data_IF_083988673821
#
_entry.id   IF_083988673821
#
_cell.length_a   1.000
_cell.length_b   1.000
_cell.length_c   1.000
_cell.angle_alpha   90.00
_cell.angle_beta   90.00
_cell.angle_gamma   90.00
#
_symmetry.space_group_name_H-M   'P 1'
#
loop_
_entity.id
_entity.type
_entity.pdbx_description
1 polymer ?
#
# COMPACT_ATOMS: atom_id res chain seq x y z
N UNK A 1 -22.37 13.16 2.97
CA UNK A 1 -21.01 12.76 2.03
C UNK A 1 -19.92 13.97 1.62
N UNK A 2 -19.23 13.38 2.82
CA UNK A 2 -18.40 14.88 3.08
C UNK A 2 -17.23 14.41 1.56
N UNK A 3 -17.11 15.90 0.80
CA UNK A 3 -16.32 16.10 -0.53
C UNK A 3 -14.68 15.50 0.08
N UNK A 4 -14.16 15.30 -1.10
CA UNK A 4 -12.57 14.65 -1.41
C UNK A 4 -12.06 16.19 -1.20
N UNK A 5 -11.31 16.18 -0.80
CA UNK A 5 -10.18 17.35 -0.15
C UNK A 5 -10.16 17.87 1.58
N UNK A 6 -11.76 17.01 1.94
CA UNK A 6 -11.50 18.10 3.35
C UNK A 6 -10.89 17.33 4.11
N UNK A 7 -10.35 17.78 5.41
CA UNK A 7 -8.76 17.43 6.16
C UNK A 7 -9.33 15.63 6.97
N UNK A 8 -10.71 15.99 7.30
CA UNK A 8 -11.37 14.97 8.06
C UNK A 8 -11.21 13.41 7.39
N UNK A 9 -11.29 13.73 5.30
CA UNK A 9 -10.87 12.28 5.04
C UNK A 9 -9.57 11.58 5.01
N UNK A 10 -8.32 12.55 5.41
CA UNK A 10 -7.35 12.45 5.61
C UNK A 10 -6.89 12.16 7.29
N UNK A 11 -7.77 12.46 8.06
CA UNK A 11 -7.72 12.10 9.96
C UNK A 11 -8.14 10.39 9.54
N UNK A 12 -9.54 10.16 8.90
CA UNK A 12 -10.11 9.02 8.91
C UNK A 12 -9.13 8.04 8.30
N UNK A 13 -8.38 7.94 6.94
CA UNK A 13 -7.17 7.45 6.37
C UNK A 13 -6.63 6.83 7.24
N UNK A 14 -5.90 7.83 8.23
CA UNK A 14 -4.97 7.61 9.15
C UNK A 14 -5.33 7.20 10.42
N UNK A 15 -6.43 7.33 11.13
CA UNK A 15 -6.94 6.76 11.89
C UNK A 15 -7.77 4.94 11.19
N UNK A 16 -7.44 4.76 10.25
CA UNK A 16 -7.77 3.69 9.34
C UNK A 16 -6.57 2.55 9.66
N UNK A 17 -5.41 3.10 9.87
CA UNK A 17 -4.03 2.40 9.21
C UNK A 17 -3.94 1.30 10.03
N UNK A 18 -3.91 1.61 11.59
CA UNK A 18 -4.11 0.47 12.52
C UNK A 18 -4.93 -0.68 12.53
N UNK A 19 -6.07 -0.41 11.97
CA UNK A 19 -7.10 -1.42 11.43
C UNK A 19 -6.41 -2.03 10.30
N UNK A 20 -5.98 -1.34 9.24
CA UNK A 20 -5.09 -1.95 8.20
C UNK A 20 -4.32 -3.46 8.05
N UNK A 21 -3.16 -2.59 9.49
CA UNK A 21 -2.31 -2.91 9.59
C UNK A 21 -2.76 -5.20 10.65
N UNK A 22 -3.88 -4.96 11.09
CA UNK A 22 -4.44 -5.87 11.69
C UNK A 22 -4.95 -6.15 10.68
N UNK A 23 -5.76 -6.06 10.05
CA UNK A 23 -6.17 -6.85 8.65
C UNK A 23 -5.25 -7.64 7.53
N UNK A 24 -3.79 -7.09 7.56
CA UNK A 24 -2.85 -7.88 7.16
C UNK A 24 -2.86 -8.65 7.56
N UNK A 25 -2.49 -8.54 9.09
CA UNK A 25 -1.62 -10.08 9.75
C UNK A 25 -2.26 -11.12 9.62
N UNK A 26 -3.87 -10.31 9.85
CA UNK A 26 -4.74 -11.98 9.37
C UNK A 26 -4.78 -12.52 8.59
N UNK A 27 -4.84 -11.47 6.95
CA UNK A 27 -4.87 -12.10 5.94
C UNK A 27 -3.50 -12.71 5.83
N UNK A 28 -2.36 -12.30 6.17
CA UNK A 28 -0.86 -13.20 6.05
C UNK A 28 -1.02 -14.27 6.78
N UNK A 29 -1.82 -14.65 7.93
CA UNK A 29 -2.01 -15.94 8.37
C UNK A 29 -1.94 -17.04 7.39
N UNK A 30 -3.42 -16.51 6.50
CA UNK A 30 -4.22 -17.56 5.24
C UNK A 30 -3.00 -17.16 3.90
N UNK A 31 -2.67 -16.38 3.79
CA UNK A 31 -1.63 -16.16 2.42
C UNK A 31 -0.12 -16.52 2.46
N UNK A 32 0.61 -16.75 3.73
CA UNK A 32 1.87 -16.82 4.37
C UNK A 32 2.17 -18.15 3.46
N UNK A 33 3.65 -18.18 2.66
CA UNK A 33 3.71 -19.19 1.97
C UNK A 33 4.11 -20.52 2.48
N UNK A 34 3.59 -20.36 4.10
CA UNK A 34 4.01 -21.90 5.25
C UNK A 34 2.62 -21.82 5.64
N UNK A 35 1.28 -21.04 5.23
CA UNK A 35 0.24 -21.66 5.35
C UNK A 35 -0.32 -22.63 4.42
N UNK A 36 -1.36 -23.61 5.41
CA UNK A 36 -2.29 -24.35 4.76
C UNK A 36 -2.71 -24.34 3.48
N UNK A 37 -2.82 -23.13 2.68
CA UNK A 37 -3.94 -23.06 1.64
C UNK A 37 -2.30 -23.08 0.56
N UNK A 38 -1.91 -22.22 0.77
CA UNK A 38 -0.49 -21.84 0.17
C UNK A 38 0.24 -23.17 0.38
N UNK A 39 0.45 -24.07 0.59
CA UNK A 39 1.11 -25.17 0.90
C UNK A 39 0.08 -26.34 -0.15
N UNK A 40 -1.13 -26.48 -0.18
CA UNK A 40 -1.86 -26.74 -0.88
C UNK A 40 -1.90 -26.22 -2.19
N UNK A 41 -1.46 -24.94 -2.19
CA UNK A 41 -1.65 -24.34 -3.75
C UNK A 41 -0.07 -25.42 -4.42
N UNK A 42 0.84 -25.06 -3.86
CA UNK A 42 2.36 -26.17 -4.37
C UNK A 42 1.57 -27.54 -4.64
N UNK A 43 0.74 -28.33 -4.47
CA UNK A 43 0.56 -30.22 -5.27
C UNK A 43 0.17 -29.34 -5.95
N UNK A 44 0.19 -30.86 -6.98
CA UNK A 44 0.18 -31.15 -8.61
C UNK A 44 -1.59 -30.83 -8.54
N UNK A 45 -2.04 -31.34 -7.60
CA UNK A 45 -3.73 -30.41 -7.94
C UNK A 45 -3.97 -28.65 -7.65
N UNK A 46 -3.28 -28.35 -7.03
CA UNK A 46 -3.09 -26.71 -6.79
C UNK A 46 -2.42 -26.01 -8.30
N UNK A 47 -1.23 -26.68 -8.31
CA UNK A 47 -1.19 -26.46 -9.83
C UNK A 47 -2.02 -26.20 -11.13
N UNK A 48 -2.74 -27.85 -11.23
CA UNK A 48 -4.05 -27.60 -12.24
C UNK A 48 -4.60 -26.67 -11.84
N UNK A 49 -5.25 -26.23 -10.53
CA UNK A 49 -5.96 -24.94 -10.71
C UNK A 49 -6.05 -23.83 -10.50
N UNK A 50 -4.69 -23.41 -10.22
CA UNK A 50 -4.10 -22.27 -10.61
C UNK A 50 -4.08 -22.33 -12.36
N UNK A 51 -3.46 -23.06 -13.12
CA UNK A 51 -3.46 -23.08 -14.23
C UNK A 51 -4.98 -22.96 -14.83
N UNK A 52 -5.74 -23.69 -14.19
CA UNK A 52 -7.41 -23.44 -14.39
C UNK A 52 -7.77 -22.02 -14.63
N UNK A 53 -7.47 -21.22 -13.37
CA UNK A 53 -7.96 -19.79 -13.41
C UNK A 53 -6.83 -18.95 -13.78
N UNK A 54 -6.17 -18.96 -14.11
CA UNK A 54 -5.13 -18.51 -15.38
C UNK A 54 -5.69 -18.38 -16.94
N UNK A 55 -6.18 -19.10 -16.88
CA UNK A 55 -6.99 -20.24 -18.45
C UNK A 55 -8.17 -18.73 -18.35
N UNK A 56 -9.00 -19.25 -17.27
CA UNK A 56 -10.57 -18.35 -17.05
C UNK A 56 -10.05 -16.85 -17.23
N UNK A 57 -9.45 -16.50 -16.25
CA UNK A 57 -8.40 -15.02 -16.54
C UNK A 57 -8.65 -14.40 -18.09
N UNK A 58 -7.67 -15.28 -18.53
CA UNK A 58 -7.19 -15.05 -20.15
C UNK A 58 -8.56 -14.73 -20.75
N UNK A 59 -9.78 -15.58 -20.79
CA UNK A 59 -10.52 -16.11 -21.80
C UNK A 59 -11.53 -14.62 -21.54
N UNK A 60 -12.14 -14.43 -20.24
CA UNK A 60 -12.69 -13.12 -19.96
C UNK A 60 -12.36 -11.92 -20.83
N UNK A 61 -11.23 -12.08 -21.19
CA UNK A 61 -10.54 -11.06 -21.82
C UNK A 61 -10.30 -11.08 -23.19
N UNK A 62 -10.36 -12.28 -23.98
CA UNK A 62 -9.83 -12.86 -25.27
C UNK A 62 -11.34 -13.21 -25.99
N UNK A 63 -12.64 -12.79 -25.58
CA UNK A 63 -13.85 -13.81 -25.87
C UNK A 63 -13.65 -14.57 -26.69
N UNK A 64 -12.80 -15.95 -26.08
CA UNK A 64 -13.08 -17.52 -26.38
C UNK A 64 -13.94 -18.02 -25.16
N UNK A 65 -13.92 -18.89 -25.52
CA UNK A 65 -14.90 -19.87 -24.78
C UNK A 65 -14.34 -20.46 -23.48
N UNK A 66 -14.86 -20.10 -22.04
CA UNK A 66 -14.00 -20.27 -21.07
C UNK A 66 -14.01 -21.60 -20.68
N UNK A 67 -12.99 -21.91 -20.07
CA UNK A 67 -12.41 -23.74 -19.52
C UNK A 67 -14.03 -24.28 -18.65
N UNK A 68 -13.77 -25.35 -19.06
CA UNK A 68 -14.64 -26.20 -18.43
C UNK A 68 -14.15 -26.38 -16.95
N UNK A 69 -14.89 -25.93 -15.82
CA UNK A 69 -14.25 -26.68 -14.37
C UNK A 69 -14.48 -28.30 -14.14
N UNK A 70 -13.71 -28.51 -13.75
CA UNK A 70 -13.65 -30.47 -13.74
C UNK A 70 -13.64 -30.63 -12.15
N UNK A 71 -14.36 -31.82 -11.56
CA UNK A 71 -14.78 -31.99 -10.56
C UNK A 71 -13.81 -32.15 -9.17
N UNK A 72 -12.16 -32.73 -9.87
CA UNK A 72 -11.32 -32.72 -9.04
C UNK A 72 -10.85 -31.47 -8.99
N UNK A 73 -11.27 -29.86 -9.80
CA UNK A 73 -10.30 -28.61 -9.79
C UNK A 73 -11.63 -27.52 -8.63
N UNK A 74 -12.84 -28.36 -8.84
CA UNK A 74 -13.78 -28.08 -7.85
C UNK A 74 -14.20 -28.26 -6.41
N UNK A 75 -13.32 -29.51 -6.24
CA UNK A 75 -13.49 -29.83 -4.87
C UNK A 75 -11.85 -29.60 -4.37
N UNK A 76 -11.11 -28.89 -4.59
CA UNK A 76 -10.00 -28.40 -4.26
C UNK A 76 -10.00 -27.62 -2.80
N UNK A 77 -10.55 -26.62 -3.01
CA UNK A 77 -10.62 -25.93 -2.03
C UNK A 77 -11.55 -25.29 -0.88
N UNK A 78 -11.96 -26.41 -0.87
CA UNK A 78 -13.53 -26.87 0.17
C UNK A 78 -13.19 -26.65 1.33
N UNK A 79 -11.99 -27.49 1.70
CA UNK A 79 -11.85 -27.34 2.99
C UNK A 79 -11.06 -25.86 3.66
N UNK A 80 -11.33 -24.75 2.66
CA UNK A 80 -10.58 -23.53 2.73
C UNK A 80 -11.68 -22.52 2.92
N UNK A 81 -13.08 -22.75 2.23
CA UNK A 81 -13.44 -21.56 1.90
C UNK A 81 -14.36 -21.17 3.30
N UNK A 82 -14.25 -21.57 4.79
CA UNK A 82 -14.26 -20.33 5.78
C UNK A 82 -13.60 -19.07 5.73
N UNK A 83 -12.13 -20.13 5.55
CA UNK A 83 -11.44 -18.36 5.76
C UNK A 83 -10.48 -18.00 4.60
N UNK A 84 -11.50 -18.49 3.53
CA UNK A 84 -11.07 -17.83 2.01
C UNK A 84 -12.51 -16.64 1.93
N UNK A 85 -13.18 -17.08 2.75
CA UNK A 85 -14.63 -16.10 2.51
C UNK A 85 -14.21 -14.50 3.39
N UNK A 86 -13.31 -15.04 4.54
CA UNK A 86 -12.97 -13.98 5.53
C UNK A 86 -11.74 -12.79 4.87
N UNK A 87 -10.89 -14.18 3.95
CA UNK A 87 -9.80 -13.47 2.95
C UNK A 87 -10.32 -12.57 2.34
N UNK A 88 -11.53 -12.78 1.70
CA UNK A 88 -12.20 -11.99 0.04
C UNK A 88 -12.70 -10.70 1.25
N UNK A 89 -13.33 -10.58 2.03
CA UNK A 89 -14.16 -9.59 2.88
C UNK A 89 -12.81 -8.34 3.39
N UNK A 90 -11.50 -9.00 3.48
CA UNK A 90 -10.40 -8.61 3.65
C UNK A 90 -9.76 -7.48 2.51
N UNK A 91 -9.57 -8.51 1.67
CA UNK A 91 -9.34 -8.23 0.46
C UNK A 91 -10.30 -7.08 -0.48
N UNK A 92 -11.31 -6.97 -0.13
CA UNK A 92 -12.27 -5.97 -0.39
C UNK A 92 -12.17 -4.76 0.26
N UNK A 93 -11.93 -4.58 1.69
CA UNK A 93 -11.61 -3.84 2.57
C UNK A 93 -10.26 -3.23 2.31
N UNK A 94 -9.34 -3.50 1.87
CA UNK A 94 -7.87 -3.35 1.67
C UNK A 94 -7.75 -2.37 0.33
N UNK A 95 -8.58 -2.73 -0.90
CA UNK A 95 -8.80 -2.85 -2.30
C UNK A 95 -9.89 -1.24 -2.25
N UNK A 96 -10.44 -1.14 -1.23
CA UNK A 96 -11.48 0.15 -0.75
C UNK A 96 -11.09 1.41 -0.40
N UNK A 97 -10.00 0.85 0.66
CA UNK A 97 -8.92 2.00 1.32
C UNK A 97 -7.97 2.61 0.80
N UNK A 98 -7.82 1.78 -0.42
CA UNK A 98 -6.29 2.01 -1.54
C UNK A 98 -7.02 2.88 -2.47
N UNK A 99 -8.34 2.52 -2.68
CA UNK A 99 -8.75 3.86 -3.67
C UNK A 99 -9.08 4.70 -2.83
N UNK A 100 -9.64 5.16 -2.01
CA UNK A 100 -9.69 6.24 -1.39
C UNK A 100 -8.41 6.62 -0.69
N UNK A 101 -7.65 6.08 -0.83
CA UNK A 101 -6.27 6.96 -0.13
C UNK A 101 -5.90 7.77 -1.34
N UNK A 102 -5.89 6.83 -2.54
CA UNK A 102 -5.38 7.35 -3.87
C UNK A 102 -5.91 8.59 -4.31
N UNK A 103 -7.12 8.68 -4.61
CA UNK A 103 -8.02 9.88 -4.72
C UNK A 103 -7.68 11.25 -3.91
N UNK A 104 -7.36 11.03 -2.03
CA UNK A 104 -6.95 11.94 -1.29
C UNK A 104 -5.98 11.96 -1.85
N UNK A 105 -5.05 11.68 -1.76
CA UNK A 105 -3.45 11.65 -2.44
C UNK A 105 -3.75 12.53 -3.47
N UNK A 106 -4.19 12.55 -4.87
CA UNK A 106 -4.67 13.27 -5.63
C UNK A 106 -5.38 14.31 -5.18
N UNK A 107 -5.99 14.73 -4.57
CA UNK A 107 -6.87 16.20 -3.97
C UNK A 107 -5.93 16.49 -3.27
N UNK A 108 -4.94 16.29 -2.39
CA UNK A 108 -4.26 16.97 -1.87
C UNK A 108 -2.95 17.42 -2.99
N UNK A 109 -2.71 16.73 -3.80
CA UNK A 109 -1.49 16.88 -4.88
C UNK A 109 -2.34 18.35 -5.68
N UNK A 110 -3.75 18.73 -5.94
CA UNK A 110 -3.96 19.42 -7.34
C UNK A 110 -4.61 20.94 -5.84
N UNK A 111 -4.81 20.98 -4.65
CA UNK A 111 -5.37 21.85 -3.96
C UNK A 111 -4.02 22.30 -2.84
N UNK A 112 -2.73 21.79 -2.96
CA UNK A 112 -1.80 22.05 -1.87
C UNK A 112 -0.57 22.58 -3.10
N UNK A 113 -0.12 23.36 -2.70
CA UNK A 113 1.47 24.02 -3.50
C UNK A 113 2.96 23.16 -3.57
N UNK A 114 2.82 23.09 -1.63
CA UNK A 114 3.98 22.28 -1.54
C UNK A 114 4.20 21.56 -0.22
N UNK A 115 4.58 20.53 0.12
CA UNK A 115 4.92 19.49 1.27
C UNK A 115 5.94 20.35 2.13
N UNK A 116 5.61 20.99 3.24
CA UNK A 116 6.70 21.69 3.70
C UNK A 116 6.91 21.29 5.35
N UNK A 117 7.50 21.06 6.16
CA UNK A 117 7.17 20.10 7.44
C UNK A 117 7.12 21.34 8.40
N UNK A 118 7.56 22.81 8.09
CA UNK A 118 7.84 23.88 8.34
C UNK A 118 6.66 24.72 8.85
N UNK A 119 6.14 24.97 7.35
CA UNK A 119 4.54 25.55 7.15
C UNK A 119 3.68 24.03 7.29
N UNK A 120 3.14 23.41 6.63
CA UNK A 120 2.39 22.40 6.89
C UNK A 120 2.18 21.06 7.48
N UNK A 121 3.11 20.76 8.39
CA UNK A 121 3.76 19.74 9.37
C UNK A 121 2.39 18.96 9.51
N UNK A 122 1.04 18.97 9.67
CA UNK A 122 0.09 17.87 9.59
C UNK A 122 -0.12 17.51 8.51
N UNK A 123 -0.32 18.42 7.72
CA UNK A 123 -0.80 17.30 6.05
C UNK A 123 0.41 17.40 5.63
N UNK A 124 1.40 17.51 5.70
CA UNK A 124 2.97 16.79 5.33
C UNK A 124 3.20 15.52 5.63
N UNK A 125 2.55 15.83 6.81
CA UNK A 125 2.93 14.21 7.74
C UNK A 125 1.54 13.42 7.66
N UNK A 126 0.84 13.64 7.32
CA UNK A 126 -0.89 12.81 7.09
C UNK A 126 -0.28 12.12 5.48
N UNK A 127 0.03 13.09 4.48
CA UNK A 127 0.43 12.76 3.24
C UNK A 127 1.85 11.15 3.09
N UNK A 128 2.43 11.75 3.83
CA UNK A 128 3.49 10.90 4.09
C UNK A 128 2.92 9.43 4.93
N UNK A 129 2.03 9.71 5.89
CA UNK A 129 1.47 8.12 6.51
C UNK A 129 0.57 7.57 5.37
N UNK A 130 -0.16 8.06 4.78
CA UNK A 130 -0.90 7.26 3.70
C UNK A 130 -0.46 7.00 2.41
N UNK A 131 0.82 8.25 2.00
CA UNK A 131 1.62 7.13 0.98
C UNK A 131 2.29 6.27 1.23
N UNK A 132 3.09 5.92 2.75
CA UNK A 132 3.55 4.56 3.40
C UNK A 132 2.52 3.43 3.44
N UNK A 133 1.41 3.85 4.00
CA UNK A 133 0.55 2.60 4.01
C UNK A 133 0.06 2.42 2.83
N UNK A 134 -0.28 3.19 1.81
CA UNK A 134 -0.53 2.60 0.67
C UNK A 134 0.65 1.84 -0.49
N UNK A 135 1.76 1.98 -0.18
CA UNK A 135 2.77 1.91 -0.77
C UNK A 135 3.21 0.00 0.29
N UNK A 136 2.99 0.10 1.14
CA UNK A 136 2.88 -1.58 1.96
C UNK A 136 2.27 -2.02 1.68
N UNK A 137 0.89 -1.59 1.41
CA UNK A 137 -0.25 -2.47 0.64
C UNK A 137 -0.10 -2.93 -0.57
N UNK A 138 0.58 -2.54 -1.70
CA UNK A 138 0.51 -2.76 -2.75
C UNK A 138 1.64 -3.73 -2.51
N UNK A 139 2.72 -3.27 -1.80
CA UNK A 139 3.89 -4.34 -1.85
C UNK A 139 3.68 -5.70 -1.39
N UNK A 140 2.47 -5.73 -0.33
CA UNK A 140 1.70 -7.01 0.42
C UNK A 140 1.27 -7.63 -0.47
N UNK A 141 0.18 -7.46 -1.48
CA UNK A 141 -0.50 -8.25 -2.63
C UNK A 141 0.75 -8.72 -3.71
N UNK A 142 1.75 -8.06 -4.00
CA UNK A 142 3.03 -8.13 -4.81
C UNK A 142 3.59 -9.43 -3.72
N UNK A 143 4.19 -9.41 -2.75
CA UNK A 143 4.43 -10.55 -2.01
C UNK A 143 4.01 -11.87 -2.12
N UNK A 144 2.54 -11.45 -1.31
CA UNK A 144 1.59 -12.65 -1.37
C UNK A 144 0.36 -12.56 -2.52
N UNK A 145 0.91 -13.85 -3.74
CA UNK A 145 -0.07 -13.43 -4.96
C UNK A 145 -0.97 -14.67 -4.79
N UNK A 146 -1.07 -15.34 -3.81
CA UNK A 146 -1.97 -16.17 -3.38
C UNK A 146 -3.39 -15.22 -3.01
N UNK A 147 -3.41 -14.14 -2.84
CA UNK A 147 -4.55 -12.75 -2.56
C UNK A 147 -5.19 -13.02 -4.16
N UNK A 148 -4.22 -12.46 -4.94
CA UNK A 148 -4.86 -12.41 -6.85
C UNK A 148 -5.53 -13.94 -6.81
N UNK A 149 -5.15 -14.99 -6.22
CA UNK A 149 -5.69 -16.44 -6.46
C UNK A 149 -7.06 -16.18 -5.95
N UNK A 150 -7.13 -16.01 -4.39
CA UNK A 150 -8.07 -16.02 -3.93
C UNK A 150 -9.65 -15.06 -4.54
N UNK A 151 -8.79 -14.29 -5.22
CA UNK A 151 -10.14 -13.30 -6.04
C UNK A 151 -10.71 -13.51 -7.30
N UNK A 152 -9.54 -14.46 -8.24
CA UNK A 152 -10.16 -15.03 -8.89
C UNK A 152 -11.09 -16.59 -8.76
N UNK A 153 -11.19 -16.61 -7.83
CA UNK A 153 -12.00 -17.46 -7.09
C UNK A 153 -13.25 -17.43 -6.95
N UNK A 154 -13.54 -16.18 -6.48
CA UNK A 154 -15.25 -15.73 -6.76
C UNK A 154 -15.96 -16.10 -7.39
N UNK A 155 -15.74 -16.31 -8.23
CA UNK A 155 -16.64 -16.03 -9.47
C UNK A 155 -17.22 -17.87 -9.53
N UNK A 156 -16.24 -18.73 -9.33
CA UNK A 156 -16.22 -19.99 -9.18
C UNK A 156 -17.02 -20.99 -7.69
N UNK A 157 -17.14 -20.14 -6.73
CA UNK A 157 -17.80 -20.65 -5.15
C UNK A 157 -18.66 -20.07 -4.64
N UNK A 158 -19.88 -20.07 -4.57
CA UNK A 158 -21.43 -19.97 -4.11
C UNK A 158 -20.70 -18.81 -2.70
N UNK A 159 -20.14 -19.74 -1.83
CA UNK A 159 -19.38 -18.66 -0.66
C UNK A 159 -18.82 -18.16 -0.61
N UNK A 160 -17.95 -17.77 -1.90
CA UNK A 160 -17.38 -16.53 -1.64
C UNK A 160 -17.70 -15.41 -2.57
N UNK A 161 -19.12 -16.01 -4.00
CA UNK A 161 -19.68 -15.07 -4.41
C UNK A 161 -20.64 -14.41 -3.68
N UNK A 162 -20.85 -14.79 -2.53
CA UNK A 162 -22.00 -14.66 -1.70
C UNK A 162 -21.52 -13.48 -0.68
N UNK A 163 -20.04 -12.96 -0.55
CA UNK A 163 -19.31 -11.76 -0.02
C UNK A 163 -19.69 -10.96 -0.69
N UNK A 164 -20.33 -10.13 -0.02
CA UNK A 164 -20.65 -8.53 -0.42
C UNK A 164 -19.83 -7.57 -0.86
N UNK A 165 -18.80 -7.74 -1.87
CA UNK A 165 -18.12 -7.03 -2.94
C UNK A 165 -18.37 -5.19 -2.66
N UNK A 166 -17.74 -4.38 -2.14
CA UNK A 166 -17.85 -3.36 -1.73
C UNK A 166 -17.59 -2.24 -3.93
N UNK A 167 -17.01 -3.27 -4.43
CA UNK A 167 -16.91 -2.96 -5.93
C UNK A 167 -17.37 -3.81 -6.90
N UNK A 168 -17.41 -3.51 -8.18
CA UNK A 168 -17.32 -4.57 -9.08
C UNK A 168 -15.83 -5.22 -9.25
N UNK A 169 -16.47 -6.52 -8.80
CA UNK A 169 -15.43 -7.88 -9.04
C UNK A 169 -14.40 -7.82 -9.99
N UNK A 170 -14.43 -6.94 -11.43
CA UNK A 170 -13.49 -6.69 -12.32
C UNK A 170 -12.44 -5.75 -12.32
N UNK A 171 -13.37 -5.16 -11.32
CA UNK A 171 -11.76 -3.32 -10.90
C UNK A 171 -11.16 -4.23 -10.00
N UNK A 172 -11.53 -5.20 -9.23
CA UNK A 172 -10.57 -5.97 -8.13
C UNK A 172 -9.65 -6.69 -8.79
N UNK A 173 -10.34 -7.35 -9.74
CA UNK A 173 -9.07 -8.15 -10.63
C UNK A 173 -8.35 -7.55 -11.49
N UNK A 174 -8.34 -6.46 -11.71
CA UNK A 174 -7.47 -5.38 -12.44
C UNK A 174 -6.54 -4.98 -11.76
N UNK A 175 -6.69 -4.85 -10.46
CA UNK A 175 -6.23 -4.02 -9.67
C UNK A 175 -5.47 -4.85 -9.08
N UNK A 176 -5.87 -6.36 -8.86
CA UNK A 176 -5.14 -7.38 -8.40
C UNK A 176 -3.63 -7.88 -9.53
N UNK A 177 -4.39 -7.99 -10.33
CA UNK A 177 -3.54 -7.96 -11.40
C UNK A 177 -2.47 -7.18 -11.63
N UNK A 178 -2.56 -5.82 -11.73
CA UNK A 178 -1.70 -4.77 -11.83
C UNK A 178 -0.38 -4.59 -10.25
N UNK A 179 -1.16 -4.57 -8.96
CA UNK A 179 -0.44 -5.02 -8.13
C UNK A 179 0.59 -5.97 -8.35
N UNK A 180 0.43 -7.12 -8.20
CA UNK A 180 1.14 -8.28 -8.32
C UNK A 180 2.31 -8.31 -9.37
N UNK A 181 1.71 -7.94 -10.53
CA UNK A 181 3.16 -8.00 -11.82
C UNK A 181 3.93 -6.85 -11.60
N UNK A 182 3.24 -5.62 -10.98
CA UNK A 182 4.19 -4.29 -10.75
C UNK A 182 3.67 -3.59 -9.85
N UNK A 183 3.85 -3.51 -8.57
CA UNK A 183 3.39 -2.89 -7.67
C UNK A 183 3.96 -1.14 -7.60
N UNK A 184 4.84 -1.01 -8.13
CA UNK A 184 5.21 0.65 -8.21
C UNK A 184 4.56 0.83 -9.88
N UNK A 185 4.60 0.84 -10.57
CA UNK A 185 4.18 0.87 -11.69
C UNK A 185 2.14 1.43 -11.44
N UNK A 186 1.32 0.41 -10.42
CA UNK A 186 0.20 0.32 -10.28
C UNK A 186 0.25 1.69 -8.86
N UNK A 187 1.22 2.29 -8.30
CA UNK A 187 1.05 3.39 -7.57
C UNK A 187 1.55 4.58 -8.18
N UNK A 188 2.39 4.32 -9.59
CA UNK A 188 3.01 5.54 -10.04
C UNK A 188 1.91 6.41 -11.18
N UNK A 189 1.10 4.89 -11.43
CA UNK A 189 0.15 5.53 -12.79
C UNK A 189 -0.91 6.54 -11.78
N UNK A 190 -1.07 6.28 -10.85
CA UNK A 190 -1.86 7.27 -9.83
C UNK A 190 -1.48 8.42 -9.15
N UNK A 191 -0.23 8.17 -8.84
CA UNK A 191 0.63 9.17 -8.21
C UNK A 191 2.01 10.02 -8.26
N UNK A 192 2.34 10.03 -9.58
CA UNK A 192 3.54 10.09 -10.70
C UNK A 192 3.21 12.31 -10.18
N UNK A 193 2.23 12.64 -10.73
CA UNK A 193 2.22 14.24 -10.11
C UNK A 193 2.13 15.02 -8.31
N UNK A 194 2.39 13.82 -7.80
CA UNK A 194 2.44 13.87 -6.37
C UNK A 194 4.02 13.58 -6.13
N UNK A 195 4.68 13.25 -6.72
CA UNK A 195 6.08 12.55 -6.65
C UNK A 195 7.13 13.88 -6.60
N UNK A 196 6.81 15.08 -7.18
CA UNK A 196 7.75 16.14 -7.09
C UNK A 196 7.51 17.13 -6.11
N UNK A 197 6.17 16.73 -5.34
CA UNK A 197 6.09 17.40 -3.68
C UNK A 197 7.12 16.25 -2.81
N UNK A 198 6.69 14.92 -3.07
CA UNK A 198 7.36 14.56 -2.07
C UNK A 198 9.17 14.28 -1.99
N UNK A 199 9.72 14.24 -3.27
CA UNK A 199 10.90 14.43 -3.44
C UNK A 199 11.51 16.42 -3.22
N UNK A 200 10.34 17.36 -3.24
CA UNK A 200 10.95 18.64 -2.40
C UNK A 200 11.13 18.18 -0.93
N UNK A 201 9.90 17.85 -0.09
CA UNK A 201 10.10 17.28 1.39
C UNK A 201 11.47 16.24 1.67
N UNK A 202 11.65 15.54 0.86
CA UNK A 202 12.55 14.42 1.30
C UNK A 202 13.80 15.25 0.84
N UNK A 203 13.87 16.20 0.08
CA UNK A 203 15.26 17.39 -0.01
C UNK A 203 15.28 18.00 1.04
N UNK A 204 14.28 18.60 1.75
CA UNK A 204 14.56 19.14 2.45
C UNK A 204 14.86 18.49 4.28
N UNK A 205 14.62 17.47 4.41
CA UNK A 205 14.56 16.08 5.35
C UNK A 205 15.83 15.67 5.13
N UNK A 206 16.08 15.47 3.88
CA UNK A 206 17.52 14.21 3.94
C UNK A 206 18.82 14.68 4.29
N UNK A 207 19.35 16.00 4.61
CA UNK A 207 20.13 16.07 5.11
C UNK A 207 20.46 15.74 6.73
N UNK A 208 19.22 16.01 7.23
CA UNK A 208 18.93 15.52 8.67
C UNK A 208 18.68 14.23 9.02
N UNK A 209 18.29 13.56 7.65
CA UNK A 209 18.18 11.71 7.89
C UNK A 209 19.58 11.36 8.03
N UNK A 210 20.60 11.52 6.85
CA UNK A 210 21.64 11.11 6.21
C UNK A 210 22.49 11.23 7.79
N UNK A 211 22.62 12.48 8.65
CA UNK A 211 22.88 12.39 9.64
C UNK A 211 22.80 11.65 10.78
N UNK A 212 21.41 11.48 11.05
CA UNK A 212 20.82 10.42 11.61
C UNK A 212 21.13 8.72 11.30
N UNK A 213 21.13 8.92 10.22
CA UNK A 213 21.22 7.27 9.70
C UNK A 213 22.36 7.05 9.46
N UNK A 214 23.31 8.15 9.19
CA UNK A 214 24.53 7.94 8.31
C UNK A 214 25.46 7.04 8.80
N UNK A 215 26.46 6.21 8.26
CA UNK A 215 27.58 5.11 8.71
C UNK A 215 28.02 5.69 10.21
N UNK A 216 27.92 6.57 9.85
CA UNK A 216 28.86 8.25 11.42
C UNK A 216 27.79 9.01 11.56
N UNK A 217 27.14 8.28 12.52
CA UNK A 217 25.80 9.85 13.15
C UNK A 217 26.49 11.15 13.55
N UNK A 218 26.07 12.35 13.44
CA UNK A 218 27.00 13.11 13.63
C UNK A 218 25.49 14.30 14.19
N UNK A 219 24.72 13.88 14.64
CA UNK A 219 23.75 14.46 15.69
C UNK A 219 24.31 15.26 16.64
N UNK A 220 24.22 16.37 17.49
CA UNK A 220 24.75 16.88 18.77
C UNK A 220 23.44 16.32 19.42
N UNK A 221 23.51 15.56 20.16
CA UNK A 221 22.35 14.61 21.04
C UNK A 221 21.76 15.63 22.15
N UNK A 222 23.38 16.30 22.63
CA UNK A 222 22.93 17.59 23.79
C UNK A 222 21.90 18.27 23.66
N UNK A 223 21.77 18.60 22.17
CA UNK A 223 20.60 19.92 22.34
C UNK A 223 19.42 19.25 22.44
N UNK A 224 18.74 18.08 23.01
CA UNK A 224 17.62 17.16 22.90
C UNK A 224 17.52 16.84 24.45
N UNK A 225 18.75 17.07 25.16
CA UNK A 225 18.53 16.84 26.74
C UNK A 225 17.56 17.13 27.52
N UNK A 226 16.85 16.75 27.85
CA UNK A 226 15.52 17.86 29.16
C UNK A 226 16.17 18.32 29.94
N UNK A 227 17.57 18.13 30.38
CA UNK A 227 18.29 18.65 31.70
C UNK A 227 18.82 19.92 30.88
N UNK A 228 19.43 20.43 30.00
CA UNK A 228 19.99 21.30 29.68
C UNK A 228 19.21 22.64 29.26
N UNK A 229 18.99 23.41 29.31
CA UNK A 229 17.95 24.74 29.26
C UNK A 229 18.52 24.61 27.91
N UNK A 230 17.28 24.65 26.88
CA UNK A 230 17.42 25.14 25.68
C UNK A 230 18.14 26.65 25.32
N UNK A 231 18.67 27.10 24.50
CA UNK A 231 19.22 27.97 24.21
C UNK A 231 17.86 28.76 23.57
N UNK A 232 17.66 29.63 24.83
CA UNK A 232 16.51 30.66 24.46
C UNK A 232 16.77 31.02 22.51
N UNK A 233 16.16 30.50 22.07
CA UNK A 233 15.48 31.21 20.93
C UNK A 233 14.62 31.79 21.03
N UNK A 234 14.30 33.51 21.01
CA UNK A 234 13.61 34.61 21.70
C UNK A 234 12.59 34.59 20.66
N UNK A 235 12.38 33.57 19.33
CA UNK A 235 11.18 34.48 18.54
C UNK A 235 10.28 33.15 18.08
N UNK A 236 10.37 32.34 18.59
CA UNK A 236 9.46 31.31 18.00
C UNK A 236 9.33 30.12 19.15
N UNK A 237 7.73 30.11 19.00
CA UNK A 237 7.11 28.51 20.19
C UNK A 237 6.94 27.79 18.91
N UNK A 238 7.39 27.42 18.06
CA UNK A 238 7.28 26.52 16.85
C UNK A 238 8.79 25.76 16.93
N UNK A 239 8.49 24.54 17.34
CA UNK A 239 10.36 23.07 17.16
C UNK A 239 10.60 23.87 16.01
N UNK A 240 12.01 23.61 16.49
CA UNK A 240 13.09 23.48 15.28
C UNK A 240 12.76 22.51 13.93
N UNK A 241 13.02 22.64 13.26
CA UNK A 241 12.93 22.11 12.11
C UNK A 241 13.40 20.32 12.07
N UNK A 242 14.40 20.16 12.80
CA UNK A 242 15.14 19.18 13.36
C UNK A 242 14.27 17.80 14.47
N UNK A 243 13.81 18.87 15.69
CA UNK A 243 12.73 18.20 15.91
C UNK A 243 11.39 17.90 15.54
N UNK A 244 10.99 18.62 14.86
CA UNK A 244 9.67 18.40 13.69
C UNK A 244 10.12 17.07 12.90
N UNK A 245 11.18 16.75 12.62
CA UNK A 245 11.87 15.91 12.09
C UNK A 245 12.01 14.30 13.16
N UNK A 246 12.29 15.17 14.13
CA UNK A 246 12.51 13.57 15.28
C UNK A 246 11.25 13.13 15.68
N UNK A 247 10.25 13.95 15.68
CA UNK A 247 8.58 13.98 16.30
C UNK A 247 8.65 12.84 15.11
N UNK A 248 8.51 12.86 13.93
CA UNK A 248 7.94 12.34 12.92
C UNK A 248 9.24 10.95 11.96
N UNK A 249 10.22 10.57 13.15
CA UNK A 249 11.15 10.02 12.35
C UNK A 249 10.62 8.81 11.74
N UNK A 250 9.84 7.71 12.25
CA UNK A 250 9.69 7.01 11.50
C UNK A 250 8.65 7.02 10.18
N UNK A 251 7.87 8.05 10.24
CA UNK A 251 7.20 8.08 9.35
C UNK A 251 7.85 8.60 8.00
N UNK A 252 8.90 9.65 8.13
CA UNK A 252 9.93 10.44 7.53
C UNK A 252 10.53 9.34 6.86
N UNK A 253 11.02 9.02 7.60
CA UNK A 253 12.03 7.56 7.32
C UNK A 253 11.77 6.74 5.89
N UNK A 254 10.74 5.98 6.66
CA UNK A 254 10.11 5.28 5.69
C UNK A 254 9.41 5.92 4.51
N UNK A 255 9.03 6.71 4.65
CA UNK A 255 8.86 7.77 3.12
C UNK A 255 10.01 7.94 2.21
N UNK A 256 11.31 8.07 2.36
CA UNK A 256 12.50 8.20 1.80
C UNK A 256 13.12 7.24 1.65
N UNK A 257 12.83 6.29 2.26
CA UNK A 257 13.09 4.90 1.67
C UNK A 257 12.27 4.40 0.36
N UNK A 258 11.03 4.67 0.61
CA UNK A 258 9.92 4.21 -0.43
C UNK A 258 9.82 4.99 -1.52
N UNK A 259 10.40 5.92 -1.63
CA UNK A 259 10.27 7.05 -2.43
C UNK A 259 10.85 6.83 -3.88
N UNK A 260 12.72 6.13 -3.46
CA UNK A 260 13.26 6.06 -4.67
C UNK A 260 12.98 4.43 -5.28
N UNK A 261 12.27 3.80 -4.81
CA UNK A 261 11.54 2.47 -5.25
C UNK A 261 10.56 2.88 -6.28
N UNK A 262 9.81 4.22 -6.01
CA UNK A 262 8.84 4.84 -7.18
C UNK A 262 9.46 5.63 -7.45
N UNK A 263 10.77 6.37 -7.58
CA UNK A 263 11.57 7.08 -9.07
C UNK A 263 12.81 6.17 -9.67
N UNK A 264 12.78 5.22 -9.25
CA UNK A 264 13.80 4.01 -9.83
C UNK A 264 12.97 3.40 -11.24
N UNK A 265 11.93 3.27 -11.06
CA UNK A 265 11.07 2.27 -12.26
C UNK A 265 10.44 3.74 -13.04
N UNK A 266 10.58 5.42 -12.74
CA UNK A 266 10.43 6.29 -13.23
C UNK A 266 11.32 6.86 -14.56
N UNK A 267 12.72 6.16 -13.87
CA UNK A 267 14.01 6.76 -14.68
C UNK A 267 14.10 5.60 -15.76
N UNK A 268 14.21 4.28 -15.28
CA UNK A 268 14.35 2.79 -16.52
C UNK A 268 13.92 2.87 -17.52
N UNK A 269 12.36 3.46 -17.52
CA UNK A 269 12.06 3.82 -19.38
C UNK A 269 12.72 4.69 -20.07
N UNK A 270 13.35 5.67 -19.49
CA UNK A 270 14.40 6.90 -20.41
C UNK A 270 15.55 6.33 -21.41
N UNK A 271 16.04 5.02 -20.62
CA UNK A 271 17.29 4.46 -21.28
C UNK A 271 16.80 3.24 -22.15
N UNK A 272 15.54 3.07 -22.66
CA UNK A 272 15.55 1.91 -23.75
C UNK A 272 14.92 2.82 -25.16
N UNK A 273 15.39 3.61 -25.49
CA UNK A 273 15.15 4.07 -26.48
C UNK A 273 16.47 4.45 -27.78
#
# INVERSE_FOLDING_TARGET
MANPGEYDISEILIHHIDHIDAQLELLKSIVYPNSRFSEALKSKQGGNFISFLQQYDSTINSRSSAPKMSDSIKSFPVEFLDQLATAVVIIDDLFNWILVARTQLQTVNDNTLDLDIRWNNNLAIHVCKVFVALTKLCLFFHYFPSCRIIVLMIEHYDKLKNQRLTRPLPELIRFMTNVTSSPFESIKMTLKPLSHKLSTLVSLIGPFMIQIFGPWPIVNWQQYMIFDRPVQTIESTLPSLHQMILINLPTLWETTVKLPYFHLVCQIRICQI
#
